data_IF_990419078359
#
_entry.id   IF_990419078359
#
_cell.length_a   1.000
_cell.length_b   1.000
_cell.length_c   1.000
_cell.angle_alpha   90.00
_cell.angle_beta   90.00
_cell.angle_gamma   90.00
#
_symmetry.space_group_name_H-M   'P 1'
#
loop_
_entity.id
_entity.type
_entity.pdbx_description
1 polymer ?
#
# COMPACT_ATOMS: atom_id res chain seq x y z
N UNK A 1 -5.80 39.19 -57.38
CA UNK A 1 -5.37 37.44 -57.33
C UNK A 1 -4.51 37.12 -56.16
N UNK A 2 -3.95 38.08 -55.82
CA UNK A 2 -3.16 37.57 -54.77
C UNK A 2 -3.04 37.59 -53.50
N UNK A 3 -3.92 38.30 -52.49
CA UNK A 3 -4.54 38.20 -51.36
C UNK A 3 -5.26 36.08 -51.07
N UNK A 4 -6.20 35.99 -51.90
CA UNK A 4 -6.64 34.71 -51.45
C UNK A 4 -5.53 33.63 -51.36
N UNK A 5 -4.14 33.70 -52.30
CA UNK A 5 -3.59 32.49 -52.13
C UNK A 5 -2.31 32.86 -50.80
N UNK A 6 -2.16 34.18 -50.51
CA UNK A 6 -1.44 34.25 -49.07
C UNK A 6 -2.26 33.72 -47.79
N UNK A 7 -4.01 33.39 -48.24
CA UNK A 7 -4.43 32.88 -47.16
C UNK A 7 -4.25 31.54 -46.79
N UNK A 8 -4.64 31.08 -48.16
CA UNK A 8 -4.07 30.09 -48.11
C UNK A 8 -2.98 28.99 -48.00
N UNK A 9 -2.07 30.11 -48.34
CA UNK A 9 -0.32 29.55 -47.93
C UNK A 9 -0.46 29.11 -46.10
N UNK A 10 -0.73 30.41 -45.44
CA UNK A 10 -0.77 30.93 -43.79
C UNK A 10 -1.61 29.34 -43.51
N UNK A 11 -2.29 29.76 -43.83
CA UNK A 11 -3.68 28.43 -43.49
C UNK A 11 -3.04 27.09 -43.36
N UNK A 12 -2.57 26.58 -44.98
CA UNK A 12 -1.72 25.43 -44.80
C UNK A 12 -0.38 25.36 -44.38
N UNK A 13 0.45 26.57 -43.85
CA UNK A 13 1.65 26.34 -42.90
C UNK A 13 1.09 25.94 -40.75
N UNK A 14 -0.43 27.24 -40.84
CA UNK A 14 -0.60 26.30 -39.33
C UNK A 14 -0.76 25.09 -39.58
N UNK A 15 -1.76 24.75 -40.13
CA UNK A 15 -2.09 23.17 -39.73
C UNK A 15 -1.28 22.28 -40.27
N UNK A 16 -0.05 22.55 -40.51
CA UNK A 16 1.51 21.22 -40.47
C UNK A 16 1.93 21.43 -39.44
N UNK A 17 2.00 22.55 -38.76
CA UNK A 17 2.74 22.47 -37.50
C UNK A 17 1.64 22.30 -36.67
N UNK A 18 0.49 22.35 -36.19
CA UNK A 18 -0.25 22.13 -34.94
C UNK A 18 -0.51 20.63 -35.14
N UNK A 19 -0.29 19.39 -36.48
CA UNK A 19 -0.21 18.21 -36.18
C UNK A 19 1.26 17.67 -35.95
N UNK A 20 2.41 18.31 -36.16
CA UNK A 20 3.71 17.35 -36.13
C UNK A 20 3.15 17.80 -34.16
N UNK A 21 3.20 19.05 -33.43
CA UNK A 21 3.16 19.21 -32.39
C UNK A 21 2.24 18.69 -31.23
N UNK A 22 0.94 18.49 -31.77
CA UNK A 22 0.41 16.98 -31.09
C UNK A 22 1.13 15.76 -31.03
N UNK A 23 1.90 15.20 -32.25
CA UNK A 23 2.27 13.66 -32.36
C UNK A 23 3.55 14.03 -30.96
N UNK A 24 4.32 15.03 -30.75
CA UNK A 24 5.66 14.76 -30.45
C UNK A 24 4.68 14.80 -28.23
N UNK A 25 3.84 16.03 -28.01
CA UNK A 25 3.33 15.95 -27.22
C UNK A 25 2.66 14.86 -26.33
N UNK A 26 1.76 14.26 -27.25
CA UNK A 26 1.35 13.04 -27.34
C UNK A 26 2.40 11.70 -26.85
N UNK A 27 2.97 11.38 -27.59
CA UNK A 27 4.25 10.45 -27.32
C UNK A 27 4.69 10.66 -25.97
N UNK A 28 5.11 12.27 -25.59
CA UNK A 28 5.50 12.37 -24.16
C UNK A 28 4.38 11.93 -23.00
N UNK A 29 3.07 12.54 -23.32
CA UNK A 29 1.98 12.14 -22.16
C UNK A 29 2.18 10.74 -21.92
N UNK A 30 2.19 9.71 -23.09
CA UNK A 30 2.29 8.55 -23.14
C UNK A 30 3.16 7.93 -22.54
N UNK A 31 4.69 7.90 -22.62
CA UNK A 31 5.97 7.89 -22.03
C UNK A 31 5.90 8.26 -20.62
N UNK A 32 4.79 9.56 -20.23
CA UNK A 32 4.64 9.85 -18.78
C UNK A 32 4.12 9.28 -18.16
N UNK A 33 2.62 8.24 -18.73
CA UNK A 33 1.66 7.84 -18.41
C UNK A 33 2.26 6.31 -18.18
N UNK A 34 2.86 5.84 -18.70
CA UNK A 34 3.54 4.48 -18.95
C UNK A 34 4.73 4.41 -17.75
N UNK A 35 5.38 5.34 -17.28
CA UNK A 35 6.39 5.19 -16.26
C UNK A 35 5.22 5.64 -14.92
N UNK A 36 4.46 6.44 -14.86
CA UNK A 36 3.60 6.17 -13.95
C UNK A 36 2.80 4.66 -13.18
N UNK A 37 2.11 4.45 -14.61
CA UNK A 37 1.83 3.12 -14.44
C UNK A 37 3.34 1.96 -13.89
N UNK A 38 4.39 2.07 -14.19
CA UNK A 38 5.17 1.20 -13.87
C UNK A 38 5.48 1.08 -12.36
N UNK A 39 5.36 2.80 -11.78
CA UNK A 39 5.72 3.18 -10.11
C UNK A 39 4.37 2.43 -9.34
N UNK A 40 3.17 2.43 -10.13
CA UNK A 40 1.62 2.02 -9.44
C UNK A 40 2.15 0.33 -9.72
N UNK A 41 2.55 -0.06 -10.77
CA UNK A 41 2.82 -1.17 -10.38
C UNK A 41 3.70 -1.62 -9.34
N UNK A 42 5.15 -1.17 -9.11
CA UNK A 42 5.75 -1.08 -7.87
C UNK A 42 5.14 -1.05 -6.79
N UNK A 43 4.50 0.01 -6.18
CA UNK A 43 4.04 0.02 -4.97
C UNK A 43 2.87 -0.52 -4.77
N UNK A 44 2.46 -1.15 -5.98
CA UNK A 44 1.01 -2.21 -5.45
C UNK A 44 1.85 -3.66 -5.02
N UNK A 45 3.08 -3.80 -5.89
CA UNK A 45 3.82 -5.33 -5.44
C UNK A 45 4.36 -4.96 -3.58
N UNK A 46 4.77 -3.93 -4.08
CA UNK A 46 5.24 -4.25 -1.88
C UNK A 46 4.06 -3.51 -0.79
N UNK A 47 3.48 -3.11 -1.79
CA UNK A 47 1.76 -3.32 -0.54
C UNK A 47 1.74 -4.59 -0.56
N UNK A 48 1.28 -5.49 -1.28
CA UNK A 48 0.44 -7.04 -1.48
C UNK A 48 1.76 -8.14 -0.79
N UNK A 49 3.15 -7.83 -0.19
CA UNK A 49 4.35 -8.07 0.21
C UNK A 49 4.37 -7.43 1.63
N UNK A 50 3.95 -6.72 1.98
CA UNK A 50 4.38 -6.08 3.15
C UNK A 50 2.56 -6.50 3.74
N UNK A 51 1.63 -6.68 3.02
CA UNK A 51 0.15 -7.31 3.85
C UNK A 51 0.38 -8.30 3.73
N UNK A 52 0.97 -9.26 2.91
CA UNK A 52 1.41 -10.59 3.05
C UNK A 52 2.30 -11.10 4.48
N UNK A 53 2.83 -10.70 4.76
CA UNK A 53 3.96 -10.15 6.12
C UNK A 53 3.00 -10.27 7.38
N UNK A 54 2.40 -8.57 7.06
CA UNK A 54 1.26 -8.42 8.49
C UNK A 54 0.36 -9.74 8.75
N UNK A 55 -0.28 -9.90 7.52
CA UNK A 55 -1.03 -11.07 7.87
C UNK A 55 -0.43 -12.62 8.57
N UNK A 56 0.75 -13.06 8.01
CA UNK A 56 1.72 -14.01 9.03
C UNK A 56 1.90 -13.14 10.13
N UNK A 57 1.80 -12.22 10.99
CA UNK A 57 2.33 -11.43 12.08
C UNK A 57 1.22 -12.22 13.12
N UNK A 58 1.35 -13.16 14.15
CA UNK A 58 0.27 -13.40 15.43
C UNK A 58 -0.76 -12.51 15.45
N UNK A 59 -1.86 -12.67 15.82
CA UNK A 59 -2.63 -11.77 16.58
C UNK A 59 -2.39 -10.77 17.67
N UNK A 60 -2.48 -9.78 17.52
CA UNK A 60 -2.44 -9.51 19.03
C UNK A 60 -2.63 -9.89 20.49
N UNK A 61 -2.37 -9.80 21.23
CA UNK A 61 -2.77 -10.48 22.78
C UNK A 61 -2.73 -9.57 23.89
N UNK A 62 -2.65 -9.43 25.23
CA UNK A 62 -2.81 -9.81 26.20
C UNK A 62 -2.26 -10.52 27.60
N UNK A 63 -1.03 -10.51 27.78
CA UNK A 63 -1.19 -11.15 29.17
C UNK A 63 -2.15 -11.09 30.25
N UNK A 64 -2.76 -12.17 30.43
CA UNK A 64 -3.67 -12.08 31.77
C UNK A 64 -2.86 -13.20 32.65
N UNK A 65 -3.47 -12.64 33.91
CA UNK A 65 -2.74 -13.76 34.94
C UNK A 65 -3.93 -14.53 35.61
N UNK A 66 -3.62 -16.05 35.42
CA UNK A 66 -4.77 -16.67 35.58
C UNK A 66 -3.80 -17.33 37.44
N UNK A 67 -4.42 -17.79 38.31
CA UNK A 67 -4.63 -17.89 39.29
C UNK A 67 -5.36 -17.68 40.47
N UNK A 68 -5.80 -18.55 41.61
CA UNK A 68 -6.42 -18.26 42.66
C UNK A 68 -5.70 -17.16 43.89
N UNK A 69 -6.40 -15.80 44.43
CA UNK A 69 -5.41 -15.24 45.18
C UNK A 69 -4.80 -16.56 46.53
N UNK A 70 -3.56 -16.89 46.54
CA UNK A 70 -2.38 -17.49 47.41
C UNK A 70 -1.49 -18.72 46.61
N UNK A 71 -2.64 -19.15 45.00
CA UNK A 71 -1.39 -19.92 44.22
C UNK A 71 -0.47 -19.31 43.63
N UNK A 72 0.60 -19.76 42.67
CA UNK A 72 1.38 -19.46 41.68
C UNK A 72 0.83 -19.00 40.59
N UNK A 73 0.64 -17.47 40.29
CA UNK A 73 0.11 -17.26 39.12
C UNK A 73 1.01 -17.54 37.77
N UNK A 74 0.00 -18.00 37.19
CA UNK A 74 0.57 -18.02 35.57
C UNK A 74 0.20 -17.46 34.90
N UNK A 75 0.84 -16.66 33.93
CA UNK A 75 0.51 -15.99 32.90
C UNK A 75 -0.15 -15.95 31.64
N UNK A 76 -1.37 -16.65 30.92
CA UNK A 76 -2.04 -16.81 29.94
C UNK A 76 -1.99 -15.52 28.32
N UNK A 77 -1.63 -15.93 27.37
CA UNK A 77 -1.92 -14.78 26.44
C UNK A 77 -3.06 -15.13 26.10
N UNK A 78 -4.00 -13.78 26.03
CA UNK A 78 -5.35 -13.72 25.42
C UNK A 78 -5.52 -12.58 24.41
N UNK A 79 -6.08 -13.88 23.33
CA UNK A 79 -6.93 -12.64 21.95
C UNK A 79 -7.35 -11.44 22.20
N UNK A 80 -6.89 -10.46 21.87
CA UNK A 80 -7.53 -8.87 21.98
C UNK A 80 -8.99 -8.90 21.51
N UNK A 81 -9.47 -9.31 20.22
CA UNK A 81 -10.35 -9.55 19.73
C UNK A 81 -11.41 -10.66 20.07
N UNK A 82 -11.71 -11.44 20.35
CA UNK A 82 -12.88 -12.45 21.23
C UNK A 82 -12.01 -12.68 22.65
N UNK A 83 -10.82 -12.36 23.21
CA UNK A 83 -10.95 -12.74 24.87
C UNK A 83 -10.52 -14.15 24.92
N UNK A 84 -10.40 -15.23 23.75
CA UNK A 84 -9.80 -16.30 23.83
C UNK A 84 -8.08 -16.37 24.49
N UNK A 85 -8.02 -17.69 25.34
CA UNK A 85 -6.75 -17.95 25.72
C UNK A 85 -5.82 -18.00 24.25
N UNK A 86 -5.03 -17.72 23.77
CA UNK A 86 -4.21 -18.50 22.06
C UNK A 86 -2.84 -18.96 22.92
N UNK A 87 -2.34 -18.80 23.89
CA UNK A 87 -1.35 -19.54 24.25
C UNK A 87 -0.20 -18.70 25.73
N UNK A 88 0.48 -19.03 26.07
CA UNK A 88 1.09 -18.93 27.21
C UNK A 88 2.47 -17.34 27.09
N UNK A 89 2.59 -16.97 28.00
CA UNK A 89 3.11 -15.62 27.77
C UNK A 89 4.96 -15.69 28.28
N UNK A 90 5.37 -15.23 28.16
CA UNK A 90 6.67 -15.02 28.44
C UNK A 90 6.96 -15.50 29.94
N UNK A 91 7.68 -16.27 30.91
CA UNK A 91 7.47 -16.68 32.43
C UNK A 91 7.64 -15.40 33.34
N UNK A 92 8.56 -14.32 32.83
CA UNK A 92 8.65 -13.00 33.33
C UNK A 92 7.59 -11.89 33.02
N UNK A 93 6.30 -12.22 32.00
CA UNK A 93 5.57 -11.16 31.60
C UNK A 93 4.34 -10.85 33.09
N UNK A 94 4.82 -9.84 32.93
CA UNK A 94 3.45 -8.86 33.49
C UNK A 94 1.80 -8.72 33.11
N UNK A 95 1.34 -8.65 34.09
CA UNK A 95 -0.28 -8.57 33.90
C UNK A 95 -0.26 -7.05 32.72
N UNK A 96 -1.31 -7.33 31.96
CA UNK A 96 -1.11 -6.19 30.87
C UNK A 96 -0.20 -6.24 29.71
N UNK A 97 0.99 -6.77 29.75
CA UNK A 97 2.26 -7.13 28.85
C UNK A 97 1.47 -8.14 27.40
N UNK A 98 1.83 -6.88 26.24
CA UNK A 98 1.92 -7.44 24.71
C UNK A 98 2.22 -9.25 24.88
N UNK A 99 1.63 -9.62 24.02
CA UNK A 99 1.69 -10.91 23.81
C UNK A 99 1.18 -11.29 22.29
N UNK A 100 1.92 -12.30 21.58
CA UNK A 100 1.76 -12.82 20.56
C UNK A 100 0.61 -14.18 20.13
N UNK A 101 -0.45 -13.47 19.99
CA UNK A 101 -1.31 -15.13 19.74
C UNK A 101 -0.88 -15.62 18.15
N UNK A 102 -0.18 -17.26 18.09
CA UNK A 102 0.40 -17.94 17.50
C UNK A 102 -1.34 -18.84 17.02
N UNK A 103 -1.61 -18.29 15.49
CA UNK A 103 -2.80 -19.56 15.32
C UNK A 103 -2.76 -20.43 15.63
#
# INVERSE_FOLDING_TARGET
MHFIKTIVSVFALSSFTAAQVHGEELEAALAARNVAYEDLLFARDEYIEKRELFKRLPSPGSCKGMGMPGEKTFTVCYRNSDGRPCGDCHKTAHRGQGCLCKR
#
